data_IF_750795713727
#
_entry.id   IF_750795713727
#
_cell.length_a   1.000
_cell.length_b   1.000
_cell.length_c   1.000
_cell.angle_alpha   90.00
_cell.angle_beta   90.00
_cell.angle_gamma   90.00
#
_symmetry.space_group_name_H-M   'P 1'
#
loop_
_entity.id
_entity.type
_entity.pdbx_description
1 polymer ?
#
# COMPACT_ATOMS: atom_id res chain seq x y z
N UNK A 1 -3.83 -14.83 -13.77
CA UNK A 1 -4.20 -16.04 -12.78
C UNK A 1 -3.25 -17.29 -12.55
N UNK A 2 -3.06 -18.14 -13.79
CA UNK A 2 -2.02 -19.69 -13.51
C UNK A 2 -0.76 -19.03 -12.55
N UNK A 3 -0.03 -18.46 -12.90
CA UNK A 3 0.76 -17.61 -12.56
C UNK A 3 0.95 -17.73 -10.75
N UNK A 4 0.19 -16.76 -10.19
CA UNK A 4 -0.13 -16.96 -9.38
C UNK A 4 -0.79 -18.31 -8.53
N UNK A 5 -1.22 -18.53 -9.25
CA UNK A 5 -2.13 -20.35 -8.73
C UNK A 5 -0.98 -21.18 -8.36
N UNK A 6 0.45 -21.34 -9.37
CA UNK A 6 1.62 -22.33 -9.48
C UNK A 6 2.11 -21.32 -8.42
N UNK A 7 2.63 -20.37 -8.16
CA UNK A 7 3.31 -19.50 -7.16
C UNK A 7 2.82 -19.73 -5.92
N UNK A 8 1.32 -20.00 -5.42
CA UNK A 8 0.69 -20.51 -3.95
C UNK A 8 0.87 -21.72 -3.78
N UNK A 9 1.09 -22.84 -4.63
CA UNK A 9 1.11 -24.36 -4.93
C UNK A 9 2.82 -24.53 -4.39
N UNK A 10 3.59 -23.96 -4.90
CA UNK A 10 5.28 -23.85 -4.53
C UNK A 10 5.63 -23.51 -3.00
N UNK A 11 4.20 -23.04 -2.44
CA UNK A 11 4.18 -22.40 -0.91
C UNK A 11 3.64 -23.08 -0.20
N UNK A 12 2.45 -24.07 -0.70
CA UNK A 12 1.30 -24.62 -0.04
C UNK A 12 1.78 -26.84 -0.07
N UNK A 13 3.20 -26.35 -0.08
CA UNK A 13 3.49 -28.04 -0.38
C UNK A 13 2.97 -29.19 0.49
N UNK A 14 2.62 -29.04 1.88
CA UNK A 14 2.34 -29.51 3.09
C UNK A 14 0.90 -29.42 3.29
N UNK A 15 -0.05 -28.73 2.09
CA UNK A 15 -1.48 -28.50 2.63
C UNK A 15 -2.22 -29.17 1.48
N UNK A 16 -3.01 -30.23 1.85
CA UNK A 16 -3.67 -30.90 0.83
C UNK A 16 -4.77 -29.85 0.53
N UNK A 17 -4.98 -28.64 -0.58
CA UNK A 17 -6.48 -27.87 -0.57
C UNK A 17 -6.72 -28.01 -2.11
N UNK A 18 -7.92 -27.78 -2.63
CA UNK A 18 -8.73 -27.47 -3.58
C UNK A 18 -7.67 -25.78 -3.57
N UNK A 19 -7.21 -25.65 -4.68
CA UNK A 19 -7.08 -24.08 -5.12
C UNK A 19 -7.52 -23.26 -6.29
N UNK A 20 -8.72 -22.71 -6.00
CA UNK A 20 -9.36 -21.47 -6.58
C UNK A 20 -8.85 -20.29 -6.57
N UNK A 21 -8.22 -19.61 -7.63
CA UNK A 21 -7.52 -18.55 -7.79
C UNK A 21 -8.38 -17.74 -9.08
N UNK A 22 -8.87 -16.90 -8.97
CA UNK A 22 -9.43 -15.76 -9.72
C UNK A 22 -9.89 -14.09 -9.19
N UNK A 23 -9.92 -13.31 -10.38
CA UNK A 23 -10.01 -12.17 -10.19
C UNK A 23 -11.34 -11.74 -10.02
N UNK A 24 -11.66 -11.21 -9.36
CA UNK A 24 -12.80 -9.98 -8.38
C UNK A 24 -13.85 -11.74 -7.52
N UNK A 25 -12.63 -12.34 -7.01
CA UNK A 25 -13.28 -13.37 -6.12
C UNK A 25 -14.39 -13.33 -4.67
N UNK A 26 -13.82 -11.84 -4.71
CA UNK A 26 -14.81 -11.35 -3.24
C UNK A 26 -16.05 -10.96 -3.81
N UNK A 27 -16.03 -10.80 -5.24
CA UNK A 27 -17.97 -10.69 -5.50
C UNK A 27 -18.05 -12.15 -5.89
N UNK A 28 -17.73 -13.13 -5.70
CA UNK A 28 -18.18 -14.43 -5.87
C UNK A 28 -18.58 -15.63 -4.72
N UNK A 29 -17.38 -15.21 -3.85
CA UNK A 29 -17.39 -16.08 -2.49
C UNK A 29 -18.13 -15.01 -1.37
N UNK A 30 -18.72 -15.86 -0.89
CA UNK A 30 -19.04 -14.79 0.31
C UNK A 30 -17.87 -14.64 1.60
N UNK A 31 -17.09 -16.23 1.68
CA UNK A 31 -16.18 -16.06 2.84
C UNK A 31 -14.78 -15.13 2.09
N UNK A 32 -14.84 -14.77 0.52
CA UNK A 32 -13.21 -13.66 0.50
C UNK A 32 -13.82 -12.29 0.46
N UNK A 33 -15.62 -12.53 -0.19
CA UNK A 33 -16.26 -10.94 0.43
C UNK A 33 -15.57 -10.73 1.92
N UNK A 34 -16.23 -11.53 3.29
CA UNK A 34 -15.60 -11.41 3.98
C UNK A 34 -14.41 -11.13 4.57
N UNK A 35 -13.02 -11.42 3.87
CA UNK A 35 -12.16 -11.61 4.28
C UNK A 35 -11.74 -10.10 3.31
N UNK A 36 -12.10 -9.95 2.43
CA UNK A 36 -12.29 -8.52 2.17
C UNK A 36 -12.36 -7.12 2.49
N UNK A 37 -13.81 -7.15 3.54
CA UNK A 37 -14.26 -6.48 4.49
C UNK A 37 -13.19 -6.54 5.81
N UNK A 38 -12.94 -7.78 6.55
CA UNK A 38 -11.73 -7.79 7.76
C UNK A 38 -10.38 -6.93 7.30
N UNK A 39 -10.22 -7.02 6.18
CA UNK A 39 -8.67 -6.57 5.31
C UNK A 39 -8.82 -5.34 5.39
N UNK A 40 -9.77 -4.68 4.95
CA UNK A 40 -10.15 -3.27 4.57
C UNK A 40 -10.10 -2.87 5.94
N UNK A 41 -11.42 -2.84 7.04
CA UNK A 41 -11.30 -2.55 8.42
C UNK A 41 -10.12 -2.19 9.32
N UNK A 42 -9.36 -3.39 8.91
CA UNK A 42 -8.13 -3.49 9.82
C UNK A 42 -7.00 -2.60 9.09
N UNK A 43 -7.13 -1.95 8.29
CA UNK A 43 -6.13 -1.36 7.29
C UNK A 43 -6.66 0.20 7.66
N UNK A 44 -8.01 0.69 7.65
CA UNK A 44 -8.40 1.60 8.03
C UNK A 44 -7.83 2.09 9.13
N UNK A 45 -8.01 1.40 10.37
CA UNK A 45 -7.34 1.15 11.48
C UNK A 45 -6.48 1.76 11.91
N UNK A 46 -4.97 0.71 11.23
CA UNK A 46 -4.06 1.24 11.23
C UNK A 46 -3.69 2.43 10.77
N UNK A 47 -3.98 3.00 9.42
CA UNK A 47 -4.02 4.30 9.32
C UNK A 47 -4.54 5.39 9.73
N UNK A 48 -5.40 5.32 10.75
CA UNK A 48 -5.70 6.17 12.15
C UNK A 48 -4.42 5.96 12.80
N UNK A 49 -4.52 4.94 13.08
CA UNK A 49 -3.49 5.19 14.55
C UNK A 49 -2.07 5.59 14.42
N UNK A 50 -1.20 4.97 13.00
CA UNK A 50 -0.38 6.45 12.33
C UNK A 50 -0.10 7.43 12.42
N UNK A 51 -1.77 8.05 11.91
CA UNK A 51 -2.29 9.04 11.66
C UNK A 51 -2.03 9.72 13.47
N UNK A 52 -2.28 8.76 14.59
CA UNK A 52 -2.51 9.44 16.08
C UNK A 52 -1.00 9.44 16.53
N UNK A 53 -0.42 8.78 15.84
CA UNK A 53 1.28 8.48 16.30
C UNK A 53 2.10 9.51 15.75
N UNK A 54 1.06 10.20 14.63
CA UNK A 54 2.33 11.16 13.74
C UNK A 54 1.82 12.71 13.98
N UNK A 55 0.49 12.40 14.83
CA UNK A 55 -0.28 13.77 15.39
C UNK A 55 -0.10 14.83 13.97
N UNK A 56 -0.15 14.22 12.52
CA UNK A 56 -0.70 15.11 11.20
C UNK A 56 -1.50 14.02 10.80
N UNK A 57 -2.58 14.84 10.01
CA UNK A 57 -3.22 14.63 8.88
C UNK A 57 -2.26 13.77 7.75
N UNK A 58 -2.89 12.35 7.41
CA UNK A 58 -1.46 11.75 6.37
C UNK A 58 -2.23 11.58 5.09
N UNK A 59 -4.37 11.72 5.20
CA UNK A 59 -4.92 11.11 4.45
C UNK A 59 -5.09 9.80 4.42
N UNK A 60 -5.86 9.61 2.68
CA UNK A 60 -6.08 8.06 2.91
C UNK A 60 -4.63 6.95 2.58
N UNK A 61 -3.78 7.76 2.72
CA UNK A 61 -2.78 6.72 1.92
C UNK A 61 -1.98 6.64 0.26
N UNK A 62 -3.35 6.88 -0.70
CA UNK A 62 -3.01 6.89 -1.72
C UNK A 62 -2.84 8.43 -2.64
N UNK A 63 -1.81 7.99 -3.72
CA UNK A 63 -1.59 8.67 -4.92
C UNK A 63 -2.40 10.49 -4.99
N UNK A 64 -3.62 10.06 -5.19
CA UNK A 64 -4.38 10.19 -5.78
C UNK A 64 -5.16 11.50 -4.39
N UNK A 65 -5.22 11.34 -3.35
CA UNK A 65 -5.37 12.00 -1.86
C UNK A 65 -4.34 13.19 -2.26
N UNK A 66 -5.08 14.19 -1.98
CA UNK A 66 -4.04 15.82 -1.56
C UNK A 66 -3.66 15.61 -0.64
N UNK A 67 -4.22 15.08 0.92
CA UNK A 67 -3.58 15.23 1.62
C UNK A 67 -2.73 14.52 1.76
N UNK A 68 -2.58 13.25 1.64
CA UNK A 68 -1.45 12.29 1.40
C UNK A 68 -0.02 12.81 0.45
N UNK A 69 -0.36 13.64 -0.42
CA UNK A 69 0.65 13.86 -1.58
C UNK A 69 1.35 15.30 -0.67
N UNK A 70 0.48 16.14 0.12
CA UNK A 70 1.27 16.75 0.64
C UNK A 70 2.05 16.14 1.89
N UNK A 71 1.43 15.52 2.99
CA UNK A 71 2.24 15.09 4.17
C UNK A 71 3.54 13.88 3.44
N UNK A 72 3.48 13.48 2.54
CA UNK A 72 4.55 12.60 1.62
C UNK A 72 5.54 13.98 1.14
N UNK A 73 5.48 15.08 0.84
CA UNK A 73 6.27 16.05 0.00
C UNK A 73 7.22 16.31 1.52
N UNK A 74 6.21 16.67 2.79
CA UNK A 74 6.75 17.21 4.03
C UNK A 74 7.83 16.17 4.46
N UNK A 75 7.63 15.07 4.66
CA UNK A 75 7.76 13.95 5.34
C UNK A 75 8.56 12.51 5.08
N UNK A 76 8.74 12.89 3.82
CA UNK A 76 9.33 11.14 3.11
C UNK A 76 10.51 10.61 3.68
N UNK A 77 11.17 11.53 4.40
CA UNK A 77 12.69 11.37 5.21
C UNK A 77 12.30 11.11 6.40
N UNK A 78 11.40 11.77 7.06
CA UNK A 78 11.37 12.01 8.80
C UNK A 78 10.63 10.91 9.34
N UNK A 79 9.61 9.65 8.50
CA UNK A 79 9.14 8.73 9.08
C UNK A 79 9.30 7.73 8.22
N UNK A 80 10.65 7.23 7.73
CA UNK A 80 11.35 6.23 6.37
C UNK A 80 10.40 4.83 6.95
N UNK A 81 9.59 4.29 7.67
CA UNK A 81 8.99 3.26 8.18
C UNK A 81 7.52 3.38 7.33
N UNK A 82 6.75 4.21 7.27
CA UNK A 82 5.78 4.13 6.86
C UNK A 82 5.68 4.41 5.19
N UNK A 83 6.04 4.78 4.73
CA UNK A 83 6.06 5.20 3.13
C UNK A 83 6.92 3.78 2.58
N UNK A 84 6.23 3.64 1.27
CA UNK A 84 6.71 2.45 0.51
C UNK A 84 7.52 3.32 -0.59
N UNK A 85 8.87 2.87 -0.23
CA UNK A 85 10.33 3.88 -1.18
C UNK A 85 9.91 2.79 -2.67
N UNK A 86 9.32 1.83 -2.88
CA UNK A 86 9.24 1.61 -4.36
C UNK A 86 8.07 2.50 -5.24
N UNK A 87 7.06 2.83 -4.44
CA UNK A 87 6.30 3.80 -4.88
C UNK A 87 7.12 4.61 -5.97
N UNK A 88 6.00 4.75 -6.93
CA UNK A 88 6.41 6.10 -7.45
C UNK A 88 6.40 7.14 -7.10
N UNK A 89 5.42 7.68 -6.60
CA UNK A 89 5.00 9.11 -5.77
C UNK A 89 5.87 8.82 -4.90
N UNK A 90 6.94 8.42 -4.01
CA UNK A 90 7.92 8.21 -3.37
C UNK A 90 9.46 8.36 -4.16
N UNK A 91 9.42 7.62 -5.07
CA UNK A 91 10.55 7.74 -5.99
C UNK A 91 10.50 8.80 -6.14
N UNK A 92 9.50 9.59 -7.37
CA UNK A 92 9.40 11.06 -8.18
C UNK A 92 9.33 12.32 -7.12
N UNK A 93 9.61 12.55 -5.50
CA UNK A 93 9.26 13.38 -4.96
C UNK A 93 11.12 13.04 -4.76
N UNK A 94 11.76 11.89 -3.97
CA UNK A 94 12.41 11.30 -3.93
C UNK A 94 13.86 12.38 -4.61
N UNK A 95 13.38 12.03 -6.20
CA UNK A 95 14.39 12.48 -7.68
C UNK A 95 14.34 14.15 -7.73
N UNK A 96 13.01 14.93 -7.60
CA UNK A 96 13.08 16.00 -8.03
C UNK A 96 13.72 16.92 -6.73
N UNK A 97 13.77 16.18 -5.42
CA UNK A 97 14.93 16.86 -4.57
C UNK A 97 16.27 16.90 -4.59
N UNK A 98 16.89 15.45 -5.05
CA UNK A 98 18.08 15.14 -5.75
C UNK A 98 18.39 16.59 -7.07
N UNK A 99 17.63 16.62 -7.62
CA UNK A 99 17.87 17.59 -8.83
C UNK A 99 17.96 18.99 -8.30
N UNK A 100 19.33 19.74 -8.11
CA UNK A 100 19.13 20.81 -8.13
C UNK A 100 18.30 21.85 -9.58
N UNK A 101 18.10 23.13 -8.57
CA UNK A 101 16.85 23.66 -9.60
C UNK A 101 17.97 24.52 -10.97
N UNK A 102 17.79 25.12 -12.23
CA UNK A 102 18.06 25.68 -12.97
C UNK A 102 19.05 26.83 -12.54
N UNK A 103 18.15 27.47 -11.56
CA UNK A 103 18.31 29.16 -10.63
C UNK A 103 19.73 28.45 -9.88
N UNK A 104 19.95 27.91 -9.51
CA UNK A 104 21.30 27.37 -8.41
C UNK A 104 22.45 27.26 -9.01
N UNK A 105 22.63 27.18 -10.47
CA UNK A 105 23.64 27.88 -11.59
C UNK A 105 23.67 28.91 -11.83
#
# INVERSE_FOLDING_TARGET
IPTYKNFLKRHLKNIKTELVVEHKADFKYAVVSAASIIAKVIRDKEIKEIQKKIKEPIGSGYPSDPVTINFLKKNYNNYPKIFRKEWASWKNINKKKKQKSLKDF
#
